data_IF_035877850126
#
_entry.id   IF_035877850126
#
_cell.length_a   1.000
_cell.length_b   1.000
_cell.length_c   1.000
_cell.angle_alpha   90.00
_cell.angle_beta   90.00
_cell.angle_gamma   90.00
#
_symmetry.space_group_name_H-M   'P 1'
#
loop_
_entity.id
_entity.type
_entity.pdbx_description
1 polymer ?
#
# COMPACT_ATOMS: atom_id res chain seq x y z
N UNK A 1 -28.27 44.96 21.28
CA UNK A 1 -27.15 45.29 22.23
C UNK A 1 -27.01 44.29 23.40
N UNK A 2 -26.15 43.59 23.40
CA UNK A 2 -25.47 42.84 24.45
C UNK A 2 -25.98 41.59 25.22
N UNK A 3 -25.48 40.81 25.48
CA UNK A 3 -24.49 39.68 25.40
C UNK A 3 -24.62 38.64 25.22
N UNK A 4 -23.37 38.02 24.64
CA UNK A 4 -23.62 36.25 24.95
C UNK A 4 -21.84 36.64 25.81
N UNK A 5 -22.05 35.65 27.29
CA UNK A 5 -20.94 35.71 28.11
C UNK A 5 -21.32 34.61 28.76
N UNK A 6 -19.73 33.38 28.28
CA UNK A 6 -19.11 32.70 29.07
C UNK A 6 -19.07 31.19 28.24
N UNK A 7 -17.67 31.22 27.68
CA UNK A 7 -16.48 30.31 28.32
C UNK A 7 -17.20 29.16 29.46
N UNK A 8 -16.50 27.82 29.27
CA UNK A 8 -14.97 27.76 29.19
C UNK A 8 -14.93 26.22 28.58
N UNK A 9 -13.56 26.01 28.27
CA UNK A 9 -12.65 24.45 28.20
C UNK A 9 -13.02 23.41 27.72
N UNK A 10 -12.12 22.86 26.99
CA UNK A 10 -11.56 21.55 26.54
C UNK A 10 -12.33 20.39 27.05
N UNK A 11 -12.44 19.39 26.81
CA UNK A 11 -12.75 18.26 26.87
C UNK A 11 -12.05 16.82 25.66
N UNK A 12 -11.17 16.59 26.03
CA UNK A 12 -10.48 15.24 25.22
C UNK A 12 -11.30 14.08 25.50
N UNK A 13 -12.28 13.46 24.87
CA UNK A 13 -12.55 11.82 25.48
C UNK A 13 -12.19 11.06 24.86
N UNK A 14 -11.19 10.29 25.75
CA UNK A 14 -11.31 8.83 26.16
C UNK A 14 -11.00 8.12 25.25
N UNK A 15 -9.85 7.57 25.44
CA UNK A 15 -9.89 5.85 25.48
C UNK A 15 -10.54 4.78 25.93
N UNK A 16 -10.71 4.15 25.59
CA UNK A 16 -11.42 2.48 26.18
C UNK A 16 -12.45 1.74 25.15
N UNK A 17 -12.54 0.85 24.46
CA UNK A 17 -12.34 -0.51 25.28
C UNK A 17 -11.94 -1.23 24.46
N UNK A 18 -10.50 -1.83 24.02
CA UNK A 18 -10.65 -3.18 22.76
C UNK A 18 -11.27 -4.37 23.72
N UNK A 19 -12.20 -4.50 23.45
CA UNK A 19 -12.81 -6.14 24.25
C UNK A 19 -12.41 -6.84 23.09
N UNK A 20 -11.45 -8.05 23.54
CA UNK A 20 -11.05 -9.10 22.81
C UNK A 20 -12.48 -9.71 22.87
N UNK A 21 -13.10 -10.36 21.98
CA UNK A 21 -13.94 -11.02 21.39
C UNK A 21 -13.73 -12.25 20.19
N UNK A 22 -13.44 -13.56 20.53
CA UNK A 22 -12.86 -14.45 19.27
C UNK A 22 -14.44 -15.09 18.76
N UNK A 23 -15.02 -14.21 17.28
CA UNK A 23 -15.54 -14.81 16.34
C UNK A 23 -15.37 -14.47 15.04
N UNK A 24 -15.57 -14.63 14.16
CA UNK A 24 -14.96 -14.50 12.87
C UNK A 24 -16.38 -13.45 12.54
N UNK A 25 -16.19 -12.34 11.86
CA UNK A 25 -16.77 -12.40 10.49
C UNK A 25 -16.82 -10.41 10.27
N UNK A 26 -16.15 -9.37 10.74
CA UNK A 26 -16.53 -8.29 10.90
C UNK A 26 -15.72 -7.51 10.47
N UNK A 27 -14.44 -7.98 10.46
CA UNK A 27 -12.99 -6.91 9.98
C UNK A 27 -12.39 -7.40 8.27
N UNK A 28 -13.00 -8.01 7.72
CA UNK A 28 -12.75 -8.23 6.33
C UNK A 28 -12.97 -6.86 5.53
N UNK A 29 -14.55 -6.42 5.84
CA UNK A 29 -14.60 -5.37 5.08
C UNK A 29 -14.18 -3.85 5.73
N UNK A 30 -13.46 -3.64 6.84
CA UNK A 30 -12.65 -2.45 7.34
C UNK A 30 -11.16 -2.61 6.85
N UNK A 31 -10.54 -3.46 6.39
CA UNK A 31 -9.61 -4.08 6.25
C UNK A 31 -9.73 -3.81 4.48
N UNK A 32 -10.59 -4.49 3.68
CA UNK A 32 -10.59 -3.85 2.42
C UNK A 32 -10.76 -2.66 2.23
N UNK A 33 -10.71 -1.43 2.89
CA UNK A 33 -11.25 0.01 3.09
C UNK A 33 -9.34 0.72 3.33
N UNK A 34 -8.45 0.04 3.76
CA UNK A 34 -7.65 0.68 4.07
C UNK A 34 -5.86 -0.10 3.15
N UNK A 35 -7.02 -1.34 2.35
CA UNK A 35 -5.86 -2.01 0.78
C UNK A 35 -6.99 -2.78 -0.24
N UNK A 36 -6.28 -2.11 -1.34
CA UNK A 36 -7.32 -2.63 -2.29
C UNK A 36 -6.56 -3.95 -2.77
N UNK A 37 -5.47 -4.69 -2.37
CA UNK A 37 -5.12 -5.82 -2.41
C UNK A 37 -5.40 -6.77 -2.09
N UNK A 38 -5.66 -8.59 -2.31
CA UNK A 38 -6.37 -9.15 -1.63
C UNK A 38 -5.21 -10.09 -0.22
N UNK A 39 -5.40 -9.24 0.68
CA UNK A 39 -4.70 -10.00 1.71
C UNK A 39 -4.01 -11.12 1.55
N UNK A 40 -5.27 -12.06 1.60
CA UNK A 40 -4.85 -13.55 1.24
C UNK A 40 -3.78 -13.51 0.23
N UNK A 41 -3.63 -12.99 -0.59
CA UNK A 41 -2.90 -13.63 -1.43
C UNK A 41 -1.54 -12.56 -1.20
N UNK A 42 -1.22 -11.48 -0.85
CA UNK A 42 -0.24 -11.06 -0.38
C UNK A 42 0.68 -11.85 0.94
N UNK A 43 -0.12 -12.49 1.81
CA UNK A 43 0.28 -13.62 2.56
C UNK A 43 0.84 -14.79 2.16
N UNK A 44 0.20 -15.00 1.13
CA UNK A 44 0.68 -16.35 0.38
C UNK A 44 1.83 -15.90 -0.12
N UNK A 45 1.99 -14.99 -1.27
CA UNK A 45 3.51 -14.62 -1.84
C UNK A 45 4.54 -14.37 -0.95
N UNK A 46 4.21 -14.15 0.39
CA UNK A 46 5.19 -13.40 1.44
C UNK A 46 5.35 -15.03 2.06
N UNK A 47 5.07 -15.86 2.27
CA UNK A 47 4.96 -17.88 2.35
C UNK A 47 5.98 -18.26 1.88
N UNK A 48 5.56 -17.72 0.36
CA UNK A 48 6.77 -18.33 -0.47
C UNK A 48 8.30 -18.45 -0.48
N UNK A 49 8.61 -17.56 0.34
CA UNK A 49 9.88 -17.55 0.62
C UNK A 49 10.09 -18.80 2.10
N UNK A 50 11.19 -19.80 1.89
CA UNK A 50 11.22 -20.56 2.63
C UNK A 50 11.69 -20.52 4.14
N UNK A 51 12.36 -19.05 4.39
CA UNK A 51 12.71 -18.77 5.39
C UNK A 51 11.71 -18.08 6.25
N UNK A 52 10.65 -17.73 5.67
CA UNK A 52 9.65 -17.00 6.11
C UNK A 52 8.68 -17.99 7.02
N UNK A 53 9.23 -18.10 8.33
CA UNK A 53 7.87 -19.31 9.04
C UNK A 53 6.91 -18.42 9.38
N UNK A 54 6.58 -17.10 10.08
CA UNK A 54 5.15 -16.60 10.61
C UNK A 54 5.45 -15.09 9.71
N UNK A 55 4.33 -15.05 9.21
CA UNK A 55 3.82 -13.34 8.37
C UNK A 55 2.73 -12.43 9.46
N UNK A 56 2.89 -12.18 10.10
CA UNK A 56 1.30 -10.88 11.01
C UNK A 56 0.87 -10.17 10.69
N UNK A 57 -0.48 -10.07 10.75
CA UNK A 57 -1.28 -9.58 10.47
C UNK A 57 -1.25 -7.86 9.83
N UNK A 58 -0.75 -7.12 10.59
CA UNK A 58 0.31 -6.23 10.83
C UNK A 58 1.28 -6.07 9.20
N UNK A 59 2.21 -6.82 9.15
CA UNK A 59 2.99 -6.92 8.70
C UNK A 59 2.51 -7.38 7.00
N UNK A 60 1.83 -8.08 7.01
CA UNK A 60 0.97 -8.24 5.32
C UNK A 60 0.18 -7.03 4.96
N UNK A 61 -0.44 -6.49 6.17
CA UNK A 61 -1.12 -4.90 5.87
C UNK A 61 -0.32 -3.96 5.01
N UNK A 62 1.20 -4.09 6.09
CA UNK A 62 2.03 -2.84 5.19
C UNK A 62 2.81 -3.40 3.92
N UNK A 63 3.37 -4.50 3.45
CA UNK A 63 3.40 -5.33 2.67
C UNK A 63 2.18 -4.76 1.57
N UNK A 64 1.10 -5.22 1.69
CA UNK A 64 -0.20 -5.05 0.50
C UNK A 64 0.20 -2.81 0.44
N UNK A 65 -0.09 -2.26 1.32
CA UNK A 65 0.22 -0.90 1.32
C UNK A 65 0.83 -0.36 0.38
N UNK A 66 2.72 -0.64 0.74
CA UNK A 66 3.90 -0.38 -0.24
C UNK A 66 3.48 -1.80 -1.53
N UNK A 67 2.99 -1.86 -1.49
CA UNK A 67 2.80 -3.03 -2.84
C UNK A 67 1.79 -1.84 -3.96
N UNK A 68 0.60 -1.61 -3.39
CA UNK A 68 0.07 -0.21 -4.13
C UNK A 68 1.33 1.03 -4.18
N UNK A 69 2.04 1.51 -3.61
CA UNK A 69 2.49 2.69 -3.10
C UNK A 69 3.88 1.74 -5.08
N UNK A 70 4.33 1.26 -4.72
CA UNK A 70 5.30 0.14 -5.48
C UNK A 70 4.88 0.60 -6.85
N UNK A 71 3.55 -0.33 -7.13
CA UNK A 71 2.51 0.16 -8.85
C UNK A 71 2.46 1.07 -9.10
N UNK A 72 2.15 2.42 -8.49
CA UNK A 72 2.11 3.63 -8.87
C UNK A 72 3.20 4.47 -8.87
N UNK A 73 4.40 4.08 -8.17
CA UNK A 73 5.27 4.62 -8.43
C UNK A 73 6.48 4.56 -9.70
N UNK A 74 6.26 2.78 -10.12
CA UNK A 74 6.77 2.10 -10.98
C UNK A 74 6.04 2.69 -12.80
N UNK A 75 4.85 2.50 -12.64
CA UNK A 75 3.48 3.07 -13.40
C UNK A 75 4.16 4.75 -13.96
N UNK A 76 3.93 5.62 -12.92
CA UNK A 76 4.66 7.29 -12.74
C UNK A 76 5.80 6.89 -13.61
N UNK A 77 6.65 6.31 -13.59
CA UNK A 77 8.08 6.03 -13.93
C UNK A 77 8.09 5.72 -15.30
N UNK A 78 7.59 4.49 -15.55
CA UNK A 78 7.44 4.04 -17.43
C UNK A 78 6.52 5.37 -18.22
N UNK A 79 5.49 5.48 -17.44
CA UNK A 79 4.68 7.06 -18.03
C UNK A 79 5.56 7.74 -18.14
N UNK A 80 6.29 8.44 -17.50
CA UNK A 80 7.37 9.16 -17.78
C UNK A 80 8.15 9.24 -19.28
N UNK A 81 8.35 8.16 -19.43
CA UNK A 81 9.33 7.71 -21.05
C UNK A 81 8.18 7.41 -22.20
N UNK A 82 7.14 7.07 -21.62
CA UNK A 82 6.28 7.01 -22.68
C UNK A 82 5.84 8.46 -23.04
N UNK A 83 5.75 9.67 -22.56
CA UNK A 83 5.02 10.68 -22.37
C UNK A 83 6.59 11.48 -23.43
N UNK A 84 7.65 11.21 -23.24
CA UNK A 84 8.93 11.63 -23.53
C UNK A 84 9.11 10.93 -24.84
N UNK A 85 8.04 10.01 -25.36
CA UNK A 85 8.60 8.96 -26.78
C UNK A 85 7.25 9.70 -27.30
N UNK A 86 6.76 10.57 -27.08
CA UNK A 86 5.13 11.37 -27.96
C UNK A 86 3.77 10.31 -27.59
N UNK A 87 4.22 9.30 -26.77
CA UNK A 87 2.91 8.08 -26.64
C UNK A 87 2.35 8.02 -25.82
N UNK A 88 1.19 7.68 -25.80
CA UNK A 88 -0.30 7.61 -24.75
C UNK A 88 -0.22 6.22 -23.89
N UNK A 89 0.48 5.38 -24.38
CA UNK A 89 0.27 3.93 -24.23
C UNK A 89 1.47 3.25 -24.01
N UNK A 90 1.37 3.19 -22.99
CA UNK A 90 2.67 2.48 -21.44
C UNK A 90 3.00 0.94 -22.10
N UNK A 91 4.33 0.83 -22.83
CA UNK A 91 4.82 -0.26 -23.75
C UNK A 91 6.14 -1.07 -22.68
N UNK A 92 6.18 -2.24 -22.82
CA UNK A 92 7.19 -3.00 -21.77
C UNK A 92 8.86 -2.47 -21.53
N UNK A 93 9.01 -1.31 -22.81
CA UNK A 93 10.50 -0.58 -23.09
C UNK A 93 10.15 0.50 -22.23
N UNK A 94 9.16 1.20 -21.66
CA UNK A 94 8.77 2.05 -21.02
C UNK A 94 9.40 1.57 -19.27
N UNK A 95 8.97 0.35 -19.23
CA UNK A 95 9.29 0.02 -18.06
C UNK A 95 10.76 -0.77 -17.80
N UNK A 96 11.49 -1.36 -19.13
CA UNK A 96 12.91 -1.58 -18.87
C UNK A 96 14.02 0.12 -18.58
N UNK A 97 13.39 1.24 -19.48
CA UNK A 97 13.63 2.44 -18.93
C UNK A 97 13.85 2.67 -17.39
N UNK A 98 12.53 2.25 -16.75
CA UNK A 98 12.40 3.12 -15.39
C UNK A 98 13.15 2.54 -14.87
N UNK A 99 13.35 0.56 -14.73
CA UNK A 99 14.22 0.37 -14.03
C UNK A 99 15.66 0.43 -14.38
N UNK A 100 16.16 0.79 -15.25
CA UNK A 100 17.45 1.57 -15.35
C UNK A 100 17.91 2.56 -15.48
N UNK A 101 17.04 3.53 -15.05
CA UNK A 101 17.19 4.52 -14.50
C UNK A 101 16.64 5.44 -13.25
N UNK A 102 16.20 4.12 -12.33
CA UNK A 102 16.27 4.13 -11.06
C UNK A 102 16.69 3.31 -9.83
N UNK A 103 17.60 4.01 -9.71
CA UNK A 103 18.02 3.04 -8.65
C UNK A 103 17.40 1.83 -7.61
N UNK A 104 16.63 2.13 -6.62
CA UNK A 104 15.83 1.67 -6.35
C UNK A 104 14.83 0.64 -7.02
N UNK A 105 14.89 0.93 -8.53
CA UNK A 105 13.91 -0.62 -9.00
C UNK A 105 14.53 -1.17 -9.25
N UNK A 106 16.64 -1.40 -9.27
CA UNK A 106 17.49 -2.46 -9.75
C UNK A 106 17.01 -3.77 -8.95
N UNK A 107 16.09 -3.62 -8.28
CA UNK A 107 15.88 -5.34 -8.00
C UNK A 107 15.10 -5.96 -8.78
N UNK A 108 14.76 -5.43 -9.91
CA UNK A 108 13.62 -5.83 -10.97
C UNK A 108 14.55 -6.00 -12.62
N UNK A 109 15.67 -5.77 -12.57
CA UNK A 109 16.76 -5.93 -13.61
C UNK A 109 16.71 -7.59 -13.92
N UNK A 110 16.89 -8.09 -14.97
CA UNK A 110 16.88 -9.31 -15.82
C UNK A 110 15.25 -9.47 -15.49
N UNK A 111 14.31 -9.64 -14.64
CA UNK A 111 13.04 -9.91 -14.16
C UNK A 111 12.06 -10.27 -15.25
N UNK A 112 12.04 -8.74 -16.20
CA UNK A 112 11.06 -8.58 -17.25
C UNK A 112 11.85 -9.07 -18.60
N UNK A 113 13.05 -10.11 -18.84
CA UNK A 113 13.21 -10.43 -19.44
C UNK A 113 12.92 -12.47 -19.74
N UNK A 114 11.97 -12.84 -19.21
CA UNK A 114 11.24 -13.77 -19.26
C UNK A 114 10.12 -13.71 -20.28
#
# INVERSE_FOLDING_TARGET
MAGMENSSEEQISSVDDVVVDDNTNTESEKTERIVKLPLSRIKHMVKLDPDVTLASQDAVLMIAKATELFIQDLTKEAYTSTVHSKRKTVQRKDLDVAVDNVDYFAFLDGTLDT
#
